data_IF_215302590702
#
_entry.id   IF_215302590702
#
_cell.length_a   1.000
_cell.length_b   1.000
_cell.length_c   1.000
_cell.angle_alpha   90.00
_cell.angle_beta   90.00
_cell.angle_gamma   90.00
#
_symmetry.space_group_name_H-M   'P 1'
#
loop_
_entity.id
_entity.type
_entity.pdbx_description
1 polymer ?
#
# COMPACT_ATOMS: atom_id res chain seq x y z
N UNK A 1 -4.58 -27.65 20.33
CA UNK A 1 -3.37 -27.42 19.65
C UNK A 1 -3.89 -26.86 18.43
N UNK A 2 -2.77 -25.86 18.09
CA UNK A 2 -3.25 -24.85 16.58
C UNK A 2 -2.92 -25.93 15.22
N UNK A 3 -3.60 -26.39 14.57
CA UNK A 3 -3.45 -27.42 13.26
C UNK A 3 -2.04 -26.61 12.74
N UNK A 4 -1.34 -26.81 12.61
CA UNK A 4 -0.06 -26.11 11.60
C UNK A 4 -0.39 -26.67 10.36
N UNK A 5 -0.82 -25.57 9.17
CA UNK A 5 -1.53 -25.84 8.10
C UNK A 5 -0.42 -26.46 7.09
N UNK A 6 0.93 -26.79 7.40
CA UNK A 6 1.73 -26.97 6.58
C UNK A 6 2.66 -28.58 7.21
N UNK A 7 2.24 -29.16 7.95
CA UNK A 7 2.48 -30.88 8.49
C UNK A 7 0.96 -31.51 8.54
N UNK A 8 1.55 -32.40 7.42
CA UNK A 8 0.60 -33.58 7.32
C UNK A 8 1.10 -35.03 7.92
N UNK A 9 -0.13 -35.80 8.69
CA UNK A 9 0.56 -37.05 8.37
C UNK A 9 -0.91 -38.17 8.35
N UNK A 10 0.23 -39.14 7.32
CA UNK A 10 -0.52 -40.16 7.23
C UNK A 10 -0.28 -41.56 8.20
N UNK A 11 -1.67 -42.54 8.22
CA UNK A 11 -1.57 -43.20 8.96
C UNK A 11 -1.79 -44.71 8.38
N UNK A 12 -1.31 -44.75 7.38
CA UNK A 12 -0.99 -46.41 6.44
C UNK A 12 -0.03 -46.08 5.57
N UNK A 13 1.24 -47.85 5.66
CA UNK A 13 0.98 -48.50 6.75
C UNK A 13 2.27 -47.98 8.06
N UNK A 14 2.84 -47.03 7.87
CA UNK A 14 3.53 -46.44 9.26
C UNK A 14 3.32 -45.00 8.92
N UNK A 15 3.58 -44.63 10.28
CA UNK A 15 3.62 -43.17 10.71
C UNK A 15 4.35 -42.11 9.83
N UNK A 16 3.98 -41.65 8.58
CA UNK A 16 4.87 -40.50 8.27
C UNK A 16 4.23 -39.58 7.92
N UNK A 17 5.11 -38.48 7.92
CA UNK A 17 5.02 -37.47 7.68
C UNK A 17 5.57 -36.35 6.42
N UNK A 18 4.31 -35.67 6.45
CA UNK A 18 4.37 -34.88 4.41
C UNK A 18 4.22 -33.08 4.90
N UNK A 19 5.00 -32.85 4.70
CA UNK A 19 4.73 -31.40 3.98
C UNK A 19 4.03 -31.06 2.76
N UNK A 20 3.03 -30.35 3.31
CA UNK A 20 2.27 -29.95 2.35
C UNK A 20 2.06 -28.28 2.16
N UNK A 21 2.47 -28.16 1.04
CA UNK A 21 1.79 -26.65 0.49
C UNK A 21 1.10 -26.49 0.04
N UNK A 22 -0.21 -25.23 0.33
CA UNK A 22 -1.07 -24.61 -0.59
C UNK A 22 -0.35 -23.30 -1.58
N UNK A 23 -0.49 -23.42 -2.80
CA UNK A 23 -0.06 -22.32 -3.71
C UNK A 23 -0.81 -20.96 -3.74
N UNK A 24 -0.61 -19.90 -3.26
CA UNK A 24 -1.17 -18.35 -3.18
C UNK A 24 -1.97 -18.49 -4.49
N UNK A 25 -3.43 -18.28 -4.13
CA UNK A 25 -4.33 -18.04 -5.50
C UNK A 25 -4.16 -16.68 -6.79
N UNK A 26 -2.84 -16.05 -6.24
CA UNK A 26 -2.49 -15.07 -7.14
C UNK A 26 -1.44 -16.26 -7.83
N UNK A 27 -0.83 -17.01 -7.43
CA UNK A 27 0.27 -17.95 -8.23
C UNK A 27 -0.30 -19.00 -8.67
N UNK A 28 -1.59 -19.46 -8.76
CA UNK A 28 -2.28 -20.55 -9.27
C UNK A 28 -2.13 -20.30 -10.76
N UNK A 29 -2.22 -19.55 -11.55
CA UNK A 29 -1.59 -19.17 -13.04
C UNK A 29 -0.55 -19.44 -13.52
N UNK A 30 0.32 -19.64 -12.73
CA UNK A 30 1.97 -19.74 -12.90
C UNK A 30 2.23 -21.02 -12.32
N UNK A 31 1.48 -21.70 -11.45
CA UNK A 31 2.14 -22.31 -11.39
C UNK A 31 0.62 -23.75 -11.73
N UNK A 32 1.31 -25.03 -12.41
CA UNK A 32 0.53 -26.25 -12.67
C UNK A 32 -0.85 -26.68 -11.52
N UNK A 33 -0.24 -26.77 -10.51
CA UNK A 33 -0.40 -27.10 -9.40
C UNK A 33 -1.48 -26.43 -8.32
N UNK A 34 -2.14 -26.62 -7.70
CA UNK A 34 -2.66 -25.59 -6.92
C UNK A 34 -2.29 -26.25 -4.97
N UNK A 35 -1.69 -27.29 -4.90
CA UNK A 35 -1.06 -27.22 -4.30
C UNK A 35 -0.18 -29.02 -4.63
N UNK A 36 0.78 -29.04 -3.15
CA UNK A 36 1.75 -30.53 -3.55
C UNK A 36 2.07 -30.93 -1.92
N UNK A 37 2.55 -31.96 -1.77
CA UNK A 37 2.78 -32.61 -0.80
C UNK A 37 4.21 -33.43 -1.27
N UNK A 38 5.29 -33.16 -0.18
CA UNK A 38 6.57 -33.39 -0.28
C UNK A 38 6.72 -34.40 1.01
N UNK A 39 7.19 -36.14 1.27
CA UNK A 39 7.24 -36.49 1.86
C UNK A 39 8.51 -36.49 2.68
N UNK A 40 8.38 -36.22 3.92
CA UNK A 40 9.73 -35.78 5.48
C UNK A 40 10.84 -37.19 5.39
N UNK A 41 10.61 -38.08 4.58
CA UNK A 41 11.12 -39.57 5.31
C UNK A 41 11.40 -39.93 6.60
N UNK A 42 10.95 -38.89 7.43
CA UNK A 42 11.11 -39.57 8.80
C UNK A 42 9.70 -39.71 9.55
N UNK A 43 9.93 -40.49 10.85
CA UNK A 43 8.83 -41.07 11.60
C UNK A 43 8.87 -39.89 12.89
N UNK A 44 10.46 -39.34 12.70
CA UNK A 44 9.96 -38.43 14.09
C UNK A 44 9.43 -37.26 13.96
N UNK A 45 8.72 -37.00 14.80
CA UNK A 45 7.82 -35.64 14.60
C UNK A 45 8.39 -34.91 15.06
N UNK A 46 9.15 -34.78 16.28
CA UNK A 46 10.10 -33.10 16.01
C UNK A 46 11.22 -33.00 14.94
N UNK A 47 11.35 -34.12 14.48
CA UNK A 47 12.42 -33.78 13.43
C UNK A 47 11.40 -33.24 12.28
N UNK A 48 10.48 -33.61 11.79
CA UNK A 48 9.52 -33.57 10.82
C UNK A 48 8.78 -32.21 10.70
N UNK A 49 9.07 -31.73 11.69
CA UNK A 49 8.13 -30.08 12.57
C UNK A 49 9.25 -29.27 11.99
N UNK A 50 10.61 -29.34 12.39
CA UNK A 50 11.79 -28.52 12.07
C UNK A 50 12.07 -28.71 10.08
N UNK A 51 11.96 -29.66 9.55
CA UNK A 51 12.02 -29.58 8.20
C UNK A 51 10.99 -29.00 7.81
N UNK A 52 9.55 -29.31 7.92
CA UNK A 52 8.39 -28.89 7.23
C UNK A 52 8.64 -27.50 7.75
N UNK A 53 8.87 -26.41 8.66
CA UNK A 53 8.98 -25.60 8.70
C UNK A 53 10.11 -24.67 8.09
N UNK A 54 11.20 -25.46 8.20
CA UNK A 54 12.22 -24.87 6.88
C UNK A 54 11.75 -24.90 5.66
N UNK A 55 11.16 -25.63 4.85
CA UNK A 55 10.53 -25.83 3.86
C UNK A 55 9.81 -24.94 3.37
N UNK A 56 8.63 -25.10 4.70
CA UNK A 56 7.91 -23.70 4.79
C UNK A 56 8.19 -22.25 4.34
N UNK A 57 9.47 -21.82 4.99
CA UNK A 57 9.80 -20.67 5.26
C UNK A 57 10.61 -20.45 3.28
N UNK A 58 10.94 -21.43 2.86
CA UNK A 58 11.90 -21.73 1.65
C UNK A 58 11.06 -21.37 0.61
N UNK A 59 9.57 -22.37 0.74
CA UNK A 59 8.68 -22.22 0.33
C UNK A 59 7.99 -20.58 0.02
N UNK A 60 8.07 -19.99 1.14
CA UNK A 60 7.44 -18.74 1.05
C UNK A 60 8.71 -17.66 -0.10
N UNK A 61 9.87 -17.76 0.38
CA UNK A 61 10.97 -17.27 -0.30
C UNK A 61 10.56 -17.47 -1.64
N UNK A 62 10.58 -18.64 -2.25
CA UNK A 62 10.38 -18.90 -4.09
C UNK A 62 9.01 -18.07 -4.21
N UNK A 63 7.77 -18.54 -3.36
CA UNK A 63 6.79 -17.62 -4.30
C UNK A 63 6.86 -16.16 -3.97
N UNK A 64 7.96 -15.48 -2.96
CA UNK A 64 8.05 -14.20 -3.32
C UNK A 64 9.20 -13.97 -4.68
N UNK A 65 9.99 -14.83 -4.57
CA UNK A 65 10.89 -14.49 -6.22
C UNK A 65 10.01 -14.46 -7.20
N UNK A 66 9.21 -15.14 -7.28
CA UNK A 66 8.10 -15.86 -8.35
C UNK A 66 7.60 -14.45 -8.69
N UNK A 67 6.92 -14.04 -7.50
CA UNK A 67 6.13 -12.40 -7.89
C UNK A 67 6.72 -11.22 -8.36
N UNK A 68 7.76 -12.10 -7.86
CA UNK A 68 9.01 -10.38 -7.93
C UNK A 68 9.53 -10.70 -9.69
N UNK A 69 9.75 -11.08 -10.22
CA UNK A 69 9.35 -12.00 -11.45
C UNK A 69 8.62 -11.78 -12.65
N UNK A 70 7.62 -11.80 -12.10
CA UNK A 70 6.27 -11.47 -12.78
C UNK A 70 5.59 -10.14 -12.66
N UNK A 71 5.63 -8.96 -11.46
CA UNK A 71 5.40 -8.35 -11.20
C UNK A 71 5.26 -7.03 -12.30
N UNK A 72 4.46 -6.66 -12.59
CA UNK A 72 3.70 -5.07 -13.84
C UNK A 72 4.81 -4.24 -13.35
N UNK A 73 5.93 -3.24 -14.06
CA UNK A 73 5.91 -1.78 -13.88
C UNK A 73 5.29 -1.48 -13.87
N UNK A 74 5.78 -0.16 -12.94
CA UNK A 74 4.87 0.82 -13.07
C UNK A 74 4.02 1.90 -14.23
N UNK A 75 3.08 1.76 -14.32
CA UNK A 75 2.63 2.81 -15.65
C UNK A 75 2.35 4.04 -14.72
N UNK A 76 2.15 5.36 -15.44
CA UNK A 76 1.77 6.56 -15.30
C UNK A 76 -0.21 6.96 -14.76
N UNK A 77 -0.83 5.59 -15.23
CA UNK A 77 -2.37 5.28 -14.94
C UNK A 77 -2.30 4.69 -13.41
N UNK A 78 -1.43 4.23 -12.86
CA UNK A 78 -0.99 3.85 -12.15
C UNK A 78 -0.17 4.43 -10.61
N UNK A 79 0.32 5.08 -11.14
CA UNK A 79 0.97 6.50 -10.45
C UNK A 79 -0.28 7.40 -10.03
N UNK A 80 -1.13 7.80 -11.12
CA UNK A 80 -2.30 8.43 -11.06
C UNK A 80 -3.51 7.78 -9.65
N UNK A 81 -3.36 6.56 -9.77
CA UNK A 81 -4.78 6.00 -8.95
C UNK A 81 -4.27 6.51 -7.66
N UNK A 82 -3.06 5.53 -7.41
CA UNK A 82 -2.20 5.83 -6.04
C UNK A 82 -2.14 7.28 -5.43
N UNK A 83 -1.81 8.39 -6.23
CA UNK A 83 -1.76 9.69 -5.91
C UNK A 83 -3.38 10.47 -5.34
N UNK A 84 -4.34 9.96 -6.48
CA UNK A 84 -6.03 10.43 -6.01
C UNK A 84 -5.97 9.88 -4.17
N UNK A 85 -5.77 8.56 -4.32
CA UNK A 85 -6.55 7.57 -3.14
C UNK A 85 -5.65 8.47 -2.25
N UNK A 86 -4.09 9.32 -2.17
CA UNK A 86 -3.34 9.35 -1.02
C UNK A 86 -3.62 10.90 -0.66
N UNK A 87 -3.79 11.67 -1.90
CA UNK A 87 -5.03 13.38 -2.12
C UNK A 87 -6.04 13.41 -1.18
N UNK A 88 -6.96 12.29 -1.39
CA UNK A 88 -8.50 12.11 -0.65
C UNK A 88 -8.15 11.67 0.79
N UNK A 89 -7.59 10.74 1.26
CA UNK A 89 -6.87 10.73 2.87
C UNK A 89 -6.27 11.81 3.17
N UNK A 90 -4.96 12.55 2.33
CA UNK A 90 -4.97 13.76 3.33
C UNK A 90 -6.10 14.83 3.47
N UNK A 91 -7.38 15.04 2.46
CA UNK A 91 -8.37 16.18 2.47
C UNK A 91 -8.95 15.92 4.07
N UNK A 92 -9.11 14.20 4.00
CA UNK A 92 -9.75 13.70 5.17
C UNK A 92 -9.19 14.16 6.36
N UNK A 93 -7.81 13.83 6.50
CA UNK A 93 -6.98 14.17 7.78
C UNK A 93 -6.81 15.38 8.49
N UNK A 94 -7.02 16.16 6.89
CA UNK A 94 -6.83 17.91 7.54
C UNK A 94 -7.79 18.43 8.23
N UNK A 95 -8.93 18.05 7.91
CA UNK A 95 -10.63 17.92 8.18
C UNK A 95 -10.55 17.75 9.67
N UNK A 96 -9.95 16.47 9.76
CA UNK A 96 -10.53 15.85 11.52
C UNK A 96 -9.32 16.55 12.28
N UNK A 97 -8.27 17.25 11.89
CA UNK A 97 -7.37 17.81 12.32
C UNK A 97 -7.88 19.14 12.79
N UNK A 98 -9.00 20.24 11.66
CA UNK A 98 -9.46 21.25 12.11
C UNK A 98 -10.57 20.90 13.18
N UNK A 99 -11.21 19.86 13.24
CA UNK A 99 -12.59 19.41 13.77
C UNK A 99 -12.02 18.88 15.52
N UNK A 100 -10.25 18.49 15.36
CA UNK A 100 -10.54 18.21 16.82
C UNK A 100 -9.35 19.40 17.62
N UNK A 101 -9.02 20.55 16.74
CA UNK A 101 -8.58 21.53 17.23
C UNK A 101 -9.92 22.73 18.20
N UNK A 102 -9.58 23.21 19.48
CA UNK A 102 -10.80 23.59 19.72
C UNK A 102 -10.50 25.46 19.62
N UNK A 103 -10.98 25.62 18.41
CA UNK A 103 -10.67 27.08 17.83
C UNK A 103 -11.55 28.05 18.80
N UNK A 104 -12.18 28.09 19.61
CA UNK A 104 -12.40 29.13 20.60
C UNK A 104 -11.28 28.91 22.05
N UNK A 105 -10.22 28.29 21.80
CA UNK A 105 -9.54 28.58 22.74
C UNK A 105 -7.85 29.29 22.13
N UNK A 106 -7.88 30.39 21.73
CA UNK A 106 -7.24 31.42 21.26
C UNK A 106 -5.66 30.70 21.77
N UNK A 107 -5.05 30.96 22.46
CA UNK A 107 -4.03 30.17 23.00
C UNK A 107 -3.75 29.15 22.50
N UNK A 108 -4.75 27.93 22.47
CA UNK A 108 -4.27 26.68 21.91
C UNK A 108 -4.82 26.74 20.72
N UNK A 109 -5.30 27.29 19.87
CA UNK A 109 -5.13 27.25 18.24
C UNK A 109 -4.00 27.90 17.58
N UNK A 110 -3.26 29.15 18.45
CA UNK A 110 -1.79 29.67 18.59
C UNK A 110 -0.89 28.27 18.43
N UNK A 111 -0.86 27.87 19.82
CA UNK A 111 -0.03 26.94 19.91
C UNK A 111 0.12 25.96 18.45
N UNK A 112 -1.04 25.06 18.12
CA UNK A 112 -1.32 24.43 16.98
C UNK A 112 -0.84 24.94 15.78
N UNK A 113 -0.67 25.97 15.49
CA UNK A 113 -0.79 26.82 14.27
C UNK A 113 1.09 26.66 14.44
N UNK A 114 1.68 27.53 16.00
CA UNK A 114 2.78 27.14 15.93
C UNK A 114 3.88 25.91 15.49
N UNK A 115 2.51 24.41 15.94
CA UNK A 115 3.44 23.39 15.97
C UNK A 115 3.32 23.30 14.41
N UNK A 116 2.26 23.43 13.60
CA UNK A 116 2.44 22.98 12.30
C UNK A 116 3.36 23.76 11.73
N UNK A 117 3.83 25.18 11.83
CA UNK A 117 5.11 26.00 11.23
C UNK A 117 6.51 25.23 11.65
N UNK A 118 6.60 24.86 13.08
CA UNK A 118 7.95 24.34 13.30
C UNK A 118 7.84 22.46 12.69
N UNK A 119 6.62 22.19 12.43
CA UNK A 119 6.91 20.74 11.22
C UNK A 119 7.04 21.05 10.50
N UNK A 120 6.40 22.15 9.36
CA UNK A 120 6.94 22.21 8.08
C UNK A 120 8.48 23.00 7.92
N UNK A 121 8.92 23.82 8.75
CA UNK A 121 10.45 24.40 8.58
C UNK A 121 11.28 23.15 8.52
N UNK A 122 11.06 22.23 10.02
CA UNK A 122 11.80 21.10 10.16
C UNK A 122 11.71 20.08 8.84
N UNK A 123 10.71 19.90 8.05
CA UNK A 123 11.04 19.06 7.47
C UNK A 123 11.10 19.78 5.85
N UNK A 124 11.25 20.91 5.92
CA UNK A 124 11.79 21.57 4.43
C UNK A 124 12.86 21.73 4.73
N UNK A 125 13.74 21.71 6.07
CA UNK A 125 14.83 21.92 5.96
C UNK A 125 15.76 20.49 6.30
N UNK A 126 15.14 19.48 6.35
CA UNK A 126 15.83 17.91 6.10
C UNK A 126 15.36 17.58 4.33
N UNK A 127 14.45 18.12 3.75
CA UNK A 127 14.59 17.96 2.42
C UNK A 127 15.63 18.59 1.68
N UNK A 128 15.98 19.99 2.33
CA UNK A 128 17.27 20.63 1.35
C UNK A 128 18.63 20.23 2.18
N UNK A 129 18.81 19.80 3.37
CA UNK A 129 20.12 18.56 3.84
C UNK A 129 20.27 17.46 3.06
N UNK A 130 19.05 16.89 3.36
CA UNK A 130 19.28 15.04 2.85
C UNK A 130 17.88 15.00 2.06
N UNK A 131 17.65 14.94 1.01
CA UNK A 131 16.39 14.57 0.11
C UNK A 131 16.30 13.05 0.32
N UNK A 132 17.07 12.37 -0.16
CA UNK A 132 16.79 10.54 0.23
C UNK A 132 16.95 10.15 1.21
N UNK A 133 17.92 10.52 2.38
CA UNK A 133 17.33 10.07 3.89
C UNK A 133 15.97 10.30 4.28
N UNK A 134 15.63 11.73 3.88
CA UNK A 134 14.46 12.22 4.48
C UNK A 134 13.06 11.24 3.57
N UNK A 135 13.37 10.93 2.35
CA UNK A 135 12.32 10.11 1.40
C UNK A 135 12.72 8.85 1.51
N UNK A 136 13.04 8.35 2.20
CA UNK A 136 13.58 6.57 2.22
C UNK A 136 12.26 6.37 3.00
N UNK A 137 11.80 6.75 4.25
CA UNK A 137 10.61 6.00 4.90
C UNK A 137 8.97 6.17 3.85
N UNK A 138 9.00 7.21 2.87
CA UNK A 138 8.13 7.34 1.86
C UNK A 138 8.24 6.26 1.21
N UNK A 139 9.63 5.86 0.66
CA UNK A 139 9.79 5.03 -0.47
C UNK A 139 9.22 3.79 0.28
N UNK A 140 9.40 3.52 1.49
CA UNK A 140 9.09 2.00 2.30
C UNK A 140 7.57 2.11 2.17
N UNK A 141 6.79 3.07 2.51
CA UNK A 141 5.54 3.07 2.32
C UNK A 141 5.05 3.06 1.11
N UNK A 142 5.28 3.45 -0.14
CA UNK A 142 5.19 3.06 -1.32
C UNK A 142 5.34 1.72 -2.01
N UNK A 143 6.90 1.29 -1.59
CA UNK A 143 7.08 -0.05 -1.96
C UNK A 143 5.92 -1.01 -1.15
N UNK A 144 5.73 -0.91 -0.23
CA UNK A 144 3.97 -1.81 0.31
C UNK A 144 3.22 -1.30 -0.54
N UNK A 145 2.62 -0.44 -1.14
CA UNK A 145 1.24 -0.44 -2.14
C UNK A 145 2.06 -0.53 -3.39
N UNK A 146 2.60 -0.67 -3.66
CA UNK A 146 3.08 -1.20 -4.90
C UNK A 146 3.22 -3.00 -5.17
N UNK A 147 3.65 -3.61 -3.91
CA UNK A 147 3.96 -4.82 -3.81
C UNK A 147 1.82 -5.73 -3.39
N UNK A 148 1.42 -4.35 -2.44
CA UNK A 148 -0.02 -4.86 -2.15
C UNK A 148 -0.82 -4.79 -3.31
N UNK A 149 -0.37 -4.32 -5.03
CA UNK A 149 -1.02 -4.29 -6.25
C UNK A 149 -0.17 -5.11 -7.37
N UNK A 150 0.49 -6.04 -6.59
CA UNK A 150 1.96 -7.22 -7.67
C UNK A 150 2.33 -5.83 -8.78
N UNK A 151 2.91 -5.26 -8.15
CA UNK A 151 3.56 -4.21 -9.15
C UNK A 151 4.77 -3.88 -8.63
N UNK A 152 6.17 -3.83 -9.71
CA UNK A 152 7.33 -4.11 -9.23
C UNK A 152 7.52 -2.49 -8.59
N UNK A 153 8.66 -2.93 -7.38
CA UNK A 153 8.61 -1.73 -6.79
C UNK A 153 10.93 -1.37 -7.18
N UNK A 154 10.42 -1.10 -8.51
CA UNK A 154 12.04 -0.20 -9.28
C UNK A 154 12.14 1.07 -8.74
N UNK A 155 13.07 1.00 -8.05
CA UNK A 155 13.96 2.16 -7.37
C UNK A 155 14.60 3.54 -8.69
N UNK A 156 14.89 2.40 -9.64
CA UNK A 156 15.57 3.44 -11.00
C UNK A 156 14.56 3.55 -11.71
N UNK A 157 13.45 3.23 -11.46
CA UNK A 157 11.73 3.87 -12.57
C UNK A 157 11.53 4.98 -12.23
N UNK A 158 10.70 5.83 -13.92
CA UNK A 158 11.10 7.14 -13.83
C UNK A 158 9.68 7.52 -13.07
N UNK A 159 8.72 6.91 -13.02
CA UNK A 159 7.34 6.96 -12.48
C UNK A 159 7.43 6.59 -10.65
N UNK A 160 8.15 5.48 -10.55
CA UNK A 160 8.56 5.28 -9.29
C UNK A 160 9.33 6.50 -8.35
N UNK A 161 9.80 7.08 -9.03
CA UNK A 161 10.81 8.20 -8.16
C UNK A 161 9.56 9.85 -8.60
N UNK A 162 9.27 9.78 -9.82
CA UNK A 162 8.03 10.89 -9.87
C UNK A 162 7.02 11.05 -8.84
N UNK A 163 6.25 9.19 -8.25
CA UNK A 163 5.60 9.27 -7.44
C UNK A 163 5.82 9.65 -5.87
N UNK A 164 7.78 9.52 -5.35
CA UNK A 164 7.68 9.85 -4.37
C UNK A 164 7.72 11.40 -4.26
N UNK A 165 9.09 12.12 -5.32
CA UNK A 165 8.56 13.25 -5.66
C UNK A 165 6.94 14.04 -5.00
N UNK A 166 5.79 13.29 -5.69
CA UNK A 166 4.89 14.06 -5.33
C UNK A 166 4.12 13.60 -3.95
N UNK A 167 4.68 12.82 -3.85
CA UNK A 167 3.91 12.46 -2.67
C UNK A 167 5.09 13.13 -1.19
N UNK A 168 6.07 13.41 -1.51
CA UNK A 168 6.99 14.29 -0.50
C UNK A 168 6.58 15.70 -1.02
N UNK A 169 6.09 16.20 -2.31
CA UNK A 169 5.80 17.55 -2.17
C UNK A 169 4.07 17.42 -1.25
N UNK A 170 3.36 16.43 -1.51
CA UNK A 170 2.06 16.37 -0.89
C UNK A 170 2.26 16.71 0.67
N UNK A 171 3.15 15.72 1.55
CA UNK A 171 3.41 16.16 2.62
C UNK A 171 3.45 17.68 2.98
N UNK A 172 4.15 18.16 2.52
CA UNK A 172 5.19 20.03 2.26
C UNK A 172 3.17 20.67 2.18
N UNK A 173 2.77 20.23 1.20
CA UNK A 173 1.27 21.54 1.20
C UNK A 173 0.29 21.02 2.12
N UNK A 174 0.35 19.67 2.69
CA UNK A 174 -0.32 19.51 3.86
C UNK A 174 -0.54 20.05 5.23
N UNK A 175 0.58 20.11 5.54
CA UNK A 175 1.28 21.57 6.09
C UNK A 175 0.73 22.77 6.42
N UNK A 176 0.70 23.12 5.23
CA UNK A 176 0.36 24.41 4.53
C UNK A 176 -1.39 24.51 4.28
N UNK A 177 -1.87 23.25 3.88
CA UNK A 177 -3.51 23.39 3.99
C UNK A 177 -3.94 23.50 5.52
N UNK A 178 -3.57 22.71 6.57
CA UNK A 178 -3.65 22.49 8.10
C UNK A 178 -3.93 24.52 8.61
N UNK A 179 -2.52 24.28 8.42
CA UNK A 179 -2.21 26.00 8.99
C UNK A 179 -3.56 27.08 8.42
N UNK A 180 -3.66 27.34 7.02
CA UNK A 180 -4.63 27.58 6.32
C UNK A 180 -5.95 27.54 6.86
N UNK A 181 -6.53 26.01 7.20
CA UNK A 181 -7.73 25.78 7.74
C UNK A 181 -8.07 25.79 9.20
N UNK A 182 -6.96 26.14 10.00
CA UNK A 182 -6.92 26.51 11.18
C UNK A 182 -7.15 28.16 11.35
N UNK A 183 -6.46 28.99 10.55
CA UNK A 183 -6.52 30.13 10.19
C UNK A 183 -7.85 30.77 9.74
N UNK A 184 -9.19 29.95 9.55
CA UNK A 184 -10.06 30.44 8.76
C UNK A 184 -10.58 30.37 7.28
N UNK A 185 -9.30 29.83 6.52
CA UNK A 185 -9.06 29.80 4.92
C UNK A 185 -9.84 28.60 4.63
N UNK A 186 -10.74 28.37 4.64
CA UNK A 186 -12.10 27.70 4.20
C UNK A 186 -11.74 27.42 2.29
N UNK A 187 -11.54 26.12 1.59
CA UNK A 187 -11.03 25.98 0.84
C UNK A 187 -12.11 24.72 0.18
N UNK A 188 -12.61 24.72 -0.45
CA UNK A 188 -13.93 23.65 -1.16
C UNK A 188 -12.73 22.73 -1.68
N UNK A 189 -13.06 21.09 -2.03
CA UNK A 189 -12.25 20.61 -2.18
C UNK A 189 -11.47 20.45 -4.14
N UNK A 190 -12.41 21.02 -4.66
CA UNK A 190 -11.81 21.30 -6.03
C UNK A 190 -10.95 22.09 -5.87
N UNK A 191 -10.62 23.06 -4.58
CA UNK A 191 -9.40 23.92 -4.77
C UNK A 191 -8.22 23.60 -4.20
N UNK A 192 -8.32 22.57 -3.47
CA UNK A 192 -7.28 21.29 -3.41
C UNK A 192 -6.78 20.43 -4.74
N UNK A 193 -7.17 20.23 -5.12
CA UNK A 193 -7.42 19.78 -6.57
C UNK A 193 -6.77 20.55 -7.47
N UNK A 194 -7.48 21.40 -7.68
CA UNK A 194 -6.99 22.76 -8.79
C UNK A 194 -5.00 22.97 -8.17
N UNK A 195 -5.08 23.37 -7.06
CA UNK A 195 -3.50 23.69 -6.79
C UNK A 195 -2.67 22.42 -7.20
N UNK A 196 -2.99 20.89 -6.77
CA UNK A 196 -2.33 20.14 -7.52
C UNK A 196 -1.90 19.94 -8.93
N UNK A 197 -2.98 19.97 -9.37
CA UNK A 197 -3.08 19.95 -10.59
C UNK A 197 -2.23 21.45 -11.20
N UNK A 198 -2.01 22.36 -10.85
CA UNK A 198 -1.03 23.64 -11.59
C UNK A 198 0.39 23.07 -10.97
N UNK A 199 0.73 22.12 -9.85
CA UNK A 199 1.90 22.41 -9.49
C UNK A 199 2.38 20.87 -10.00
N UNK A 200 2.00 19.78 -10.10
CA UNK A 200 2.07 18.44 -10.71
C UNK A 200 1.71 18.44 -12.33
N UNK A 201 0.67 19.08 -13.13
CA UNK A 201 0.49 19.26 -14.75
C UNK A 201 0.49 17.64 -15.10
N UNK A 202 -0.30 16.66 -13.90
CA UNK A 202 -0.53 15.46 -14.67
C UNK A 202 -1.64 15.00 -14.99
N UNK A 203 -2.89 15.68 -14.88
CA UNK A 203 -4.40 15.56 -15.54
C UNK A 203 -4.33 14.53 -14.55
N UNK A 204 -4.71 14.33 -13.28
CA UNK A 204 -4.98 13.68 -12.23
C UNK A 204 -6.50 13.81 -11.87
N UNK A 205 -6.94 14.82 -12.04
CA UNK A 205 -8.62 15.10 -11.59
C UNK A 205 -9.25 15.68 -12.91
N UNK A 206 -8.52 15.84 -13.87
CA UNK A 206 -9.26 16.78 -15.44
C UNK A 206 -10.39 15.33 -15.66
N UNK A 207 -11.68 16.03 -16.69
CA UNK A 207 -12.61 15.06 -16.97
C UNK A 207 -11.81 14.03 -17.74
N UNK A 208 -12.64 13.28 -16.94
CA UNK A 208 -12.23 11.64 -17.81
C UNK A 208 -12.69 11.63 -19.25
N UNK A 209 -12.59 11.49 -20.57
CA UNK A 209 -13.03 10.99 -21.17
C UNK A 209 -13.27 9.71 -21.16
N UNK A 210 -13.26 8.88 -19.78
CA UNK A 210 -13.64 7.64 -19.84
C UNK A 210 -14.79 6.95 -20.07
N UNK A 211 -14.82 6.34 -21.51
CA UNK A 211 -15.82 5.75 -22.03
C UNK A 211 -16.03 4.32 -20.89
N UNK A 212 -17.31 4.77 -19.97
CA UNK A 212 -17.44 3.72 -19.19
C UNK A 212 -17.21 2.54 -18.92
N UNK A 213 -16.19 2.27 -18.49
CA UNK A 213 -16.49 0.43 -17.72
C UNK A 213 -17.64 0.68 -17.31
N UNK A 214 -18.23 -0.73 -18.15
CA UNK A 214 -19.46 -0.90 -17.64
C UNK A 214 -19.58 -1.84 -16.25
N UNK A 215 -20.12 -0.92 -15.20
CA UNK A 215 -20.20 -1.64 -13.86
C UNK A 215 -20.52 -3.66 -14.32
N UNK A 216 -20.51 -4.64 -13.55
CA UNK A 216 -20.76 -6.32 -13.57
C UNK A 216 -22.07 -5.93 -13.34
N UNK A 217 -22.92 -6.68 -14.96
CA UNK A 217 -24.59 -6.70 -14.46
C UNK A 217 -24.72 -7.58 -13.77
N UNK A 218 -25.13 -7.12 -12.04
CA UNK A 218 -26.08 -8.16 -11.54
C UNK A 218 -27.41 -8.55 -11.97
N UNK A 219 -26.97 -10.25 -11.85
CA UNK A 219 -27.84 -11.14 -12.52
C UNK A 219 -28.90 -10.58 -11.53
N UNK A 220 -29.76 -10.11 -11.31
CA UNK A 220 -31.08 -10.53 -10.50
C UNK A 220 -31.87 -11.75 -11.13
N UNK A 221 -31.41 -12.94 -10.19
CA UNK A 221 -32.05 -14.53 -10.68
C UNK A 221 -33.70 -13.78 -10.04
N UNK A 222 -34.24 -13.94 -11.53
CA UNK A 222 -35.54 -13.91 -10.89
C UNK A 222 -36.49 -14.50 -9.88
N UNK A 223 -37.57 -14.16 -9.58
CA UNK A 223 -38.49 -15.14 -8.68
C UNK A 223 -39.02 -16.02 -9.40
N UNK A 224 -38.85 -17.38 -9.05
CA UNK A 224 -39.65 -18.57 -9.69
C UNK A 224 -40.76 -18.38 -9.34
N UNK A 225 -41.94 -18.11 -9.87
CA UNK A 225 -43.29 -18.37 -10.01
C UNK A 225 -43.74 -19.88 -8.91
#
# INVERSE_FOLDING_TARGET
>A
MVNRTYLKMNKFPYQQYLFRCQIPKDLVKIFPQRQFSISLKSNSYKHSKIISYNLYKTTQYIFDEVREGFMQDITLEVVKVILRDKVRRTIKHINLYEYETNKWNEKELQDRIDEIDKKENKLIERLQNDFKGTTEHLAKEVDKILKDKDLKPDKKNYEYKGLISRWTDLQVIRESWKRDLLKGVRRKDDEYLEELEEKWKLKLFGKSNDKEIPEPIEVFSSPCS
#
